data_IF_381576501061
#
_entry.id   IF_381576501061
#
_cell.length_a   1.000
_cell.length_b   1.000
_cell.length_c   1.000
_cell.angle_alpha   90.00
_cell.angle_beta   90.00
_cell.angle_gamma   90.00
#
_symmetry.space_group_name_H-M   'P 1'
#
loop_
_entity.id
_entity.type
_entity.pdbx_description
1 polymer ?
#
# COMPACT_ATOMS: atom_id res chain seq x y z
N UNK A 1 13.87 36.94 0.46
CA UNK A 1 13.22 35.48 1.48
C UNK A 1 11.84 35.62 1.04
N UNK A 2 12.11 33.92 1.11
CA UNK A 2 10.95 33.40 0.43
C UNK A 2 9.92 32.70 1.62
N UNK A 3 9.07 32.92 1.59
CA UNK A 3 7.66 33.22 2.74
C UNK A 3 6.67 31.69 1.72
N UNK A 4 6.44 30.84 2.47
CA UNK A 4 5.48 29.66 1.78
C UNK A 4 4.14 29.43 2.53
N UNK A 5 3.04 29.48 1.79
CA UNK A 5 2.00 28.96 2.17
C UNK A 5 1.35 28.09 1.60
N UNK A 6 1.68 27.01 1.85
CA UNK A 6 1.43 25.83 1.34
C UNK A 6 0.25 24.82 1.78
N UNK A 7 0.23 25.04 3.01
CA UNK A 7 -0.79 24.93 4.19
C UNK A 7 -2.70 25.75 3.64
N UNK A 8 -2.40 26.90 3.00
CA UNK A 8 -3.51 27.41 2.35
C UNK A 8 -3.96 26.65 0.86
N UNK A 9 -2.84 26.33 0.16
CA UNK A 9 -3.04 25.76 -1.02
C UNK A 9 -3.54 24.31 -1.14
N UNK A 10 -2.90 23.80 -0.27
CA UNK A 10 -3.36 22.79 -0.05
C UNK A 10 -4.79 21.90 0.39
N UNK A 11 -5.40 22.54 1.70
CA UNK A 11 -6.41 23.00 2.06
C UNK A 11 -7.77 23.65 0.57
N UNK A 12 -6.91 24.63 0.15
CA UNK A 12 -7.82 25.07 -1.15
C UNK A 12 -8.24 23.63 -2.57
N UNK A 13 -7.14 23.06 -2.40
CA UNK A 13 -7.12 22.13 -3.34
C UNK A 13 -8.30 21.18 -2.61
N UNK A 14 -7.70 20.32 -1.39
CA UNK A 14 -8.75 19.61 -1.01
C UNK A 14 -10.45 19.84 -1.00
N UNK A 15 -10.86 21.15 -0.51
CA UNK A 15 -11.95 21.44 -0.39
C UNK A 15 -12.72 20.77 -2.14
N UNK A 16 -11.75 20.74 -3.01
CA UNK A 16 -12.55 20.63 -4.74
C UNK A 16 -12.93 18.98 -4.20
N UNK A 17 -12.71 18.30 -3.52
CA UNK A 17 -13.47 17.12 -2.81
C UNK A 17 -14.65 16.87 -2.64
N UNK A 18 -15.19 17.98 -1.62
CA UNK A 18 -16.62 18.46 -1.03
C UNK A 18 -17.50 19.22 -2.20
N UNK A 19 -16.81 20.06 -2.92
CA UNK A 19 -17.59 20.32 -4.18
C UNK A 19 -16.71 20.52 -5.65
N UNK A 20 -16.81 19.20 -6.17
CA UNK A 20 -16.19 19.07 -7.15
C UNK A 20 -16.63 19.72 -8.69
N UNK A 21 -16.49 21.01 -8.55
CA UNK A 21 -16.88 22.13 -9.85
C UNK A 21 -16.02 21.79 -10.60
N UNK A 22 -16.19 21.72 -12.07
CA UNK A 22 -15.64 21.33 -13.39
C UNK A 22 -14.93 19.82 -13.30
N UNK A 23 -15.43 19.08 -12.74
CA UNK A 23 -14.65 17.75 -12.60
C UNK A 23 -14.73 17.10 -13.94
N UNK A 24 -13.85 16.63 -13.89
CA UNK A 24 -13.65 15.65 -15.54
C UNK A 24 -13.76 13.91 -15.51
N UNK A 25 -13.26 13.76 -14.31
CA UNK A 25 -13.17 12.42 -14.28
C UNK A 25 -14.41 11.79 -13.25
N UNK A 26 -14.38 10.50 -13.20
CA UNK A 26 -15.65 9.70 -12.34
C UNK A 26 -14.79 8.49 -12.21
N UNK A 27 -14.72 7.97 -10.25
CA UNK A 27 -13.64 6.90 -10.46
C UNK A 27 -14.67 5.95 -9.22
N UNK A 28 -15.39 5.09 -9.72
CA UNK A 28 -16.00 3.85 -9.22
C UNK A 28 -15.27 2.79 -8.45
N UNK A 29 -15.26 3.21 -7.10
CA UNK A 29 -14.48 2.40 -5.98
C UNK A 29 -14.75 1.24 -5.64
N UNK A 30 -14.20 0.49 -5.22
CA UNK A 30 -15.18 -0.84 -4.34
C UNK A 30 -15.58 -1.60 -5.32
N UNK A 31 -16.24 -2.52 -4.52
CA UNK A 31 -17.34 -3.75 -5.36
C UNK A 31 -18.42 -3.53 -4.87
N UNK A 32 -19.69 -3.71 -5.29
CA UNK A 32 -21.34 -3.39 -4.78
C UNK A 32 -21.24 -4.48 -3.69
N UNK A 33 -22.21 -4.14 -2.60
CA UNK A 33 -22.91 -3.20 -2.18
C UNK A 33 -22.00 -2.09 -2.05
N UNK A 34 -20.92 -1.74 -1.61
CA UNK A 34 -20.02 -0.88 -0.81
C UNK A 34 -19.54 -0.18 -1.05
N UNK A 35 -19.74 0.45 -3.17
CA UNK A 35 -18.80 0.49 -3.83
C UNK A 35 -19.30 2.09 -4.00
N UNK A 36 -18.77 2.77 -4.05
CA UNK A 36 -18.63 4.35 -4.54
C UNK A 36 -18.17 5.46 -5.38
N UNK A 37 -18.63 6.14 -6.02
CA UNK A 37 -18.36 7.22 -7.22
C UNK A 37 -17.70 8.32 -6.75
N UNK A 38 -16.16 8.82 -7.20
CA UNK A 38 -15.53 10.11 -6.91
C UNK A 38 -15.75 10.92 -8.13
N UNK A 39 -15.62 11.92 -7.82
CA UNK A 39 -16.14 13.29 -8.86
C UNK A 39 -14.47 13.90 -8.92
N UNK A 40 -13.62 13.78 -9.55
CA UNK A 40 -12.10 14.05 -9.74
C UNK A 40 -11.91 14.92 -10.27
N UNK A 41 -10.65 15.69 -10.30
CA UNK A 41 -9.96 16.72 -11.47
C UNK A 41 -8.19 16.12 -11.87
N UNK A 42 -8.53 15.35 -12.93
CA UNK A 42 -7.82 14.42 -14.12
C UNK A 42 -6.39 15.59 -13.52
N UNK A 43 -5.93 16.33 -13.99
CA UNK A 43 -4.77 17.35 -13.88
C UNK A 43 -4.42 17.30 -12.31
N UNK A 44 -4.99 17.14 -11.31
CA UNK A 44 -4.42 17.41 -9.83
C UNK A 44 -3.51 15.82 -9.71
N UNK A 45 -4.71 14.48 -9.68
CA UNK A 45 -4.34 13.15 -10.08
C UNK A 45 -2.77 12.94 -10.93
N UNK A 46 -3.19 13.27 -12.07
CA UNK A 46 -1.78 13.15 -12.87
C UNK A 46 -0.66 14.10 -12.59
N UNK A 47 -0.66 14.97 -11.59
CA UNK A 47 0.91 16.07 -11.40
C UNK A 47 1.11 14.82 -10.17
N UNK A 48 0.78 14.53 -9.51
CA UNK A 48 1.22 13.64 -8.28
C UNK A 48 1.08 12.14 -8.29
N UNK A 49 0.35 11.47 -9.33
CA UNK A 49 0.47 10.06 -9.07
C UNK A 49 0.56 9.40 -11.21
N UNK A 50 1.42 9.16 -10.68
CA UNK A 50 2.10 8.31 -12.26
C UNK A 50 1.01 7.21 -13.06
N UNK A 51 0.23 6.08 -11.99
CA UNK A 51 -0.21 5.57 -12.70
C UNK A 51 -2.01 6.24 -13.09
N UNK A 52 -2.01 7.00 -11.92
CA UNK A 52 -3.56 8.29 -12.74
C UNK A 52 -2.73 9.09 -14.25
N UNK A 53 -1.93 9.14 -14.32
CA UNK A 53 -1.17 10.32 -15.64
C UNK A 53 -1.68 8.99 -16.41
N UNK A 54 -0.77 8.10 -16.38
CA UNK A 54 -0.73 6.53 -17.84
C UNK A 54 -2.34 6.18 -17.97
N UNK A 55 -3.04 6.06 -17.16
CA UNK A 55 -4.36 5.37 -16.94
C UNK A 55 -5.35 6.65 -17.54
N UNK A 56 -5.52 8.06 -17.45
CA UNK A 56 -6.05 8.79 -18.39
C UNK A 56 -5.40 9.24 -19.30
N UNK A 57 -4.60 8.91 -19.86
CA UNK A 57 -3.76 9.02 -21.28
C UNK A 57 -4.47 7.88 -22.00
N UNK A 58 -4.60 6.76 -21.74
CA UNK A 58 -5.40 5.93 -22.29
C UNK A 58 -6.43 5.65 -22.42
N UNK A 59 -7.39 6.44 -21.75
CA UNK A 59 -9.10 6.48 -21.23
C UNK A 59 -9.61 7.68 -22.00
N UNK A 60 -10.37 7.75 -23.18
CA UNK A 60 -11.21 8.39 -23.84
C UNK A 60 -12.40 9.02 -22.98
N UNK A 61 -13.01 10.11 -22.63
CA UNK A 61 -13.85 10.85 -22.66
C UNK A 61 -15.01 10.09 -22.91
N UNK A 62 -16.13 10.28 -22.10
CA UNK A 62 -17.76 10.06 -22.76
C UNK A 62 -18.04 11.07 -23.41
N UNK A 63 -19.76 11.02 -23.52
CA UNK A 63 -20.66 11.94 -24.30
C UNK A 63 -20.88 13.20 -23.73
N UNK A 64 -20.49 13.53 -22.17
CA UNK A 64 -20.65 14.14 -20.90
C UNK A 64 -19.15 14.87 -21.05
N UNK A 65 -18.05 14.22 -21.80
CA UNK A 65 -17.00 15.15 -21.54
C UNK A 65 -16.01 14.67 -20.32
N UNK A 66 -16.35 13.42 -20.03
CA UNK A 66 -15.95 12.67 -18.65
C UNK A 66 -15.65 11.58 -18.99
N UNK A 67 -14.23 11.19 -18.16
CA UNK A 67 -13.56 10.09 -18.35
C UNK A 67 -13.94 9.38 -17.19
N UNK A 68 -14.60 7.59 -17.30
CA UNK A 68 -14.47 6.62 -15.82
C UNK A 68 -13.63 5.81 -16.33
N UNK A 69 -13.55 5.76 -14.69
CA UNK A 69 -12.60 4.29 -14.26
C UNK A 69 -12.96 3.77 -13.13
N UNK A 70 -12.97 2.29 -13.06
CA UNK A 70 -13.09 1.51 -11.96
C UNK A 70 -12.12 0.87 -11.24
N UNK A 71 -11.79 0.69 -10.23
CA UNK A 71 -11.20 0.67 -9.05
C UNK A 71 -11.90 -0.73 -8.05
N UNK A 72 -11.94 -1.59 -8.15
CA UNK A 72 -12.62 -2.81 -7.19
C UNK A 72 -12.02 -3.17 -6.22
N UNK A 73 -10.45 -2.97 -6.72
CA UNK A 73 -9.57 -4.21 -5.50
C UNK A 73 -9.13 -2.97 -4.36
N UNK A 74 -9.58 -1.60 -4.45
CA UNK A 74 -9.17 -0.11 -3.37
C UNK A 74 -10.68 -0.74 -2.79
N UNK A 75 -10.50 -0.57 -1.73
CA UNK A 75 -11.65 -0.35 -0.55
C UNK A 75 -12.18 1.11 -0.47
N UNK A 76 -13.07 1.89 -0.48
CA UNK A 76 -13.74 3.11 -0.98
C UNK A 76 -13.03 3.81 0.65
N UNK A 77 -12.91 3.17 1.79
CA UNK A 77 -11.99 3.84 3.14
C UNK A 77 -10.55 3.74 3.29
N UNK A 78 -9.97 3.32 1.81
CA UNK A 78 -8.59 3.58 1.47
C UNK A 78 -8.11 4.26 0.42
N UNK A 79 -9.08 4.28 -0.19
CA UNK A 79 -9.03 5.56 -1.54
C UNK A 79 -9.24 6.61 -1.24
N UNK A 80 -10.33 7.22 -0.02
CA UNK A 80 -10.58 8.06 0.81
C UNK A 80 -9.31 8.91 0.84
N UNK A 81 -8.39 8.17 2.05
CA UNK A 81 -7.43 8.37 2.71
C UNK A 81 -6.50 8.85 1.03
N UNK A 82 -6.24 8.03 0.44
CA UNK A 82 -5.25 8.39 -1.26
C UNK A 82 -5.76 9.67 -1.61
N UNK A 83 -7.11 10.00 -1.83
CA UNK A 83 -7.38 10.98 -2.56
C UNK A 83 -7.14 12.39 -1.68
N UNK A 84 -7.29 12.31 -0.63
CA UNK A 84 -6.72 13.28 0.53
C UNK A 84 -5.15 13.77 0.45
N UNK A 85 -4.74 12.96 0.33
CA UNK A 85 -2.70 12.64 -0.05
C UNK A 85 -2.60 13.30 -1.43
N UNK A 86 -3.43 13.17 -2.45
CA UNK A 86 -3.20 13.31 -3.52
C UNK A 86 -3.63 14.81 -3.61
N UNK A 87 -4.48 15.06 -3.08
CA UNK A 87 -5.41 16.66 -3.70
C UNK A 87 -4.07 17.64 -2.76
N UNK A 88 -4.36 17.48 -1.09
CA UNK A 88 -4.01 18.00 -0.05
C UNK A 88 -2.55 17.61 0.27
N UNK A 89 -1.90 16.63 0.38
CA UNK A 89 -0.44 15.97 0.79
C UNK A 89 -0.69 15.85 2.24
N UNK A 90 -1.48 15.65 2.42
CA UNK A 90 -1.43 15.30 4.17
C UNK A 90 -2.07 14.02 4.09
N UNK A 91 -1.70 13.61 5.22
CA UNK A 91 -2.33 11.69 5.74
C UNK A 91 -2.70 12.02 7.09
N UNK A 92 -3.65 11.43 7.66
CA UNK A 92 -3.86 10.94 8.91
C UNK A 92 -4.19 9.54 9.86
N UNK A 93 -3.31 8.86 9.95
CA UNK A 93 -3.32 6.96 10.30
C UNK A 93 -3.86 7.04 11.77
N UNK A 94 -4.10 8.31 12.56
CA UNK A 94 -4.14 7.70 14.33
C UNK A 94 -5.78 6.89 14.19
N UNK A 95 -6.48 7.21 13.57
CA UNK A 95 -7.77 6.47 13.79
C UNK A 95 -8.08 5.29 12.86
N UNK A 96 -6.95 4.71 12.24
CA UNK A 96 -7.02 3.65 11.04
C UNK A 96 -6.47 2.12 11.94
N UNK A 97 -6.89 1.39 11.67
CA UNK A 97 -6.12 -0.31 12.33
C UNK A 97 -5.35 -0.87 11.13
N UNK A 98 -4.48 -1.32 11.92
CA UNK A 98 -3.33 -1.40 11.50
C UNK A 98 -3.72 -2.52 9.77
N UNK A 99 -4.82 -3.35 9.97
CA UNK A 99 -4.83 -3.80 8.65
C UNK A 99 -5.49 -2.79 7.57
N UNK A 100 -6.05 -1.44 7.52
CA UNK A 100 -6.09 -1.12 6.62
C UNK A 100 -5.10 0.14 6.56
N UNK A 101 -4.21 0.20 7.36
CA UNK A 101 -2.66 0.91 6.90
C UNK A 101 -2.12 0.10 6.32
N UNK A 102 -1.92 -1.41 6.12
CA UNK A 102 -1.81 -2.30 5.60
C UNK A 102 -2.68 -2.54 4.14
N UNK A 103 -3.30 -2.38 3.76
CA UNK A 103 -4.19 -2.10 2.61
C UNK A 103 -4.13 -1.04 2.01
N UNK A 104 -3.49 0.48 2.64
CA UNK A 104 -3.60 1.53 2.30
C UNK A 104 -2.01 1.35 1.87
N UNK A 105 -1.06 0.86 2.58
CA UNK A 105 0.32 0.77 1.71
C UNK A 105 0.00 0.14 0.20
N UNK A 106 -0.22 -1.11 0.57
CA UNK A 106 -0.52 -1.99 -0.99
C UNK A 106 -1.13 -1.22 -2.21
N UNK A 107 -2.18 -0.64 -1.98
CA UNK A 107 -3.11 0.65 -2.43
C UNK A 107 -2.01 1.54 -2.97
N UNK A 108 -1.21 2.04 -2.31
CA UNK A 108 -0.38 2.90 -2.38
C UNK A 108 0.84 2.72 -3.52
N UNK A 109 1.26 1.55 -3.43
CA UNK A 109 2.53 0.78 -4.55
C UNK A 109 1.49 0.49 -5.50
N UNK A 110 0.48 -0.01 -6.27
CA UNK A 110 -0.41 -0.05 -7.15
C UNK A 110 -0.28 0.79 -7.89
N UNK A 111 -0.56 1.98 -6.92
CA UNK A 111 -0.86 3.49 -7.94
C UNK A 111 0.96 4.17 -7.96
N UNK A 112 1.88 3.73 -7.70
CA UNK A 112 2.87 4.26 -7.58
C UNK A 112 3.29 5.77 -7.28
N UNK A 113 2.61 5.28 -6.04
CA UNK A 113 2.88 6.85 -4.31
C UNK A 113 4.01 6.47 -3.82
N UNK A 114 5.64 6.17 -4.35
CA UNK A 114 6.78 6.15 -3.65
C UNK A 114 7.17 6.83 -2.44
N UNK A 115 6.70 7.89 -2.32
CA UNK A 115 6.76 8.89 -0.92
C UNK A 115 5.90 8.14 -0.25
N UNK A 116 4.31 7.83 -0.50
CA UNK A 116 3.63 7.53 0.81
C UNK A 116 4.01 6.11 0.87
N UNK A 117 4.09 5.09 0.22
CA UNK A 117 4.86 4.31 0.42
C UNK A 117 6.03 3.84 1.24
N UNK A 118 7.24 4.35 1.20
CA UNK A 118 7.81 4.86 2.29
C UNK A 118 7.28 5.11 3.61
N UNK A 119 6.78 6.25 3.51
CA UNK A 119 6.25 6.67 4.44
C UNK A 119 5.52 6.07 5.54
N UNK A 120 5.03 5.00 4.87
CA UNK A 120 3.87 4.09 5.51
C UNK A 120 4.28 2.75 6.02
N UNK A 121 5.33 2.31 5.42
CA UNK A 121 6.30 1.04 5.88
C UNK A 121 7.03 1.54 7.12
N UNK A 122 7.44 2.43 6.81
CA UNK A 122 8.16 3.08 8.29
C UNK A 122 7.19 3.61 9.57
N UNK A 123 6.12 4.08 9.29
CA UNK A 123 5.36 3.68 10.04
C UNK A 123 4.85 2.66 10.77
N UNK A 124 4.54 1.63 9.83
CA UNK A 124 4.30 -0.18 10.56
C UNK A 124 4.89 -0.21 10.99
N UNK A 125 6.63 -0.22 10.99
CA UNK A 125 7.74 -0.37 11.62
C UNK A 125 8.01 -0.02 12.88
N UNK A 126 8.35 1.19 12.47
CA UNK A 126 9.11 2.04 14.15
C UNK A 126 7.69 2.31 14.52
N UNK A 127 6.23 2.53 14.81
CA UNK A 127 5.31 2.57 16.22
C UNK A 127 4.52 0.70 16.56
N UNK A 128 4.03 1.06 17.62
CA UNK A 128 3.36 -0.14 18.45
C UNK A 128 2.95 -1.37 17.45
N UNK A 129 2.88 -1.15 15.89
CA UNK A 129 2.16 -1.13 14.79
C UNK A 129 2.97 -2.80 14.54
N UNK A 130 4.07 -2.89 15.27
CA UNK A 130 5.42 -4.12 14.56
C UNK A 130 4.81 -5.12 15.44
N UNK A 131 3.84 -5.29 16.37
CA UNK A 131 3.07 -6.50 17.12
C UNK A 131 1.87 -6.79 16.43
N UNK A 132 1.40 -6.15 15.49
CA UNK A 132 0.57 -6.33 14.38
C UNK A 132 0.88 -6.91 13.16
N UNK A 133 2.23 -6.70 13.05
CA UNK A 133 3.10 -7.35 11.62
C UNK A 133 3.63 -8.41 12.22
N UNK A 134 3.86 -8.74 13.46
CA UNK A 134 4.32 -10.57 13.73
C UNK A 134 2.99 -11.14 14.05
N UNK A 135 1.78 -10.66 14.36
CA UNK A 135 0.60 -11.46 14.82
C UNK A 135 0.42 -11.80 13.42
N UNK A 136 0.10 -10.91 12.15
CA UNK A 136 -0.33 -11.33 10.85
C UNK A 136 1.47 -11.54 9.66
N UNK A 137 2.38 -12.26 10.21
CA UNK A 137 3.84 -12.25 9.48
C UNK A 137 3.47 -12.94 8.45
N UNK A 138 2.93 -14.04 8.54
CA UNK A 138 2.88 -15.13 6.97
C UNK A 138 2.20 -13.78 5.92
N UNK A 139 0.85 -13.85 6.30
CA UNK A 139 0.32 -12.76 5.64
C UNK A 139 1.28 -11.34 5.12
N UNK A 140 1.68 -10.92 5.95
CA UNK A 140 2.70 -9.37 5.45
C UNK A 140 3.91 -9.78 4.68
N UNK A 141 4.58 -11.02 5.20
CA UNK A 141 5.41 -11.55 4.67
C UNK A 141 5.55 -11.97 3.12
N UNK A 142 3.79 -12.45 2.78
CA UNK A 142 3.97 -12.98 1.60
C UNK A 142 3.68 -11.81 0.39
N UNK A 143 2.67 -11.18 0.86
CA UNK A 143 2.69 -9.53 0.39
C UNK A 143 3.92 -9.13 -0.31
N UNK A 144 4.80 -8.91 1.01
CA UNK A 144 6.41 -8.09 0.77
C UNK A 144 7.09 -8.89 -0.09
N UNK A 145 6.67 -10.25 -0.29
CA UNK A 145 7.85 -10.79 -1.16
C UNK A 145 7.41 -10.66 -2.71
N UNK A 146 5.94 -10.85 -2.55
CA UNK A 146 5.69 -10.75 -4.23
C UNK A 146 5.69 -9.38 -4.69
N UNK A 147 6.09 -7.75 -4.10
CA UNK A 147 6.05 -6.69 -4.40
C UNK A 147 7.30 -6.14 -3.92
N UNK A 148 7.20 -5.52 -5.42
CA UNK A 148 8.72 -4.78 -5.33
C UNK A 148 8.83 -3.48 -4.63
N UNK A 149 9.86 -3.15 -4.17
CA UNK A 149 10.15 -1.93 -3.40
C UNK A 149 9.07 -1.95 -1.71
N UNK A 150 8.82 -2.95 -0.98
CA UNK A 150 8.93 -2.78 0.63
C UNK A 150 10.15 -3.58 0.97
N UNK A 151 11.18 -2.90 0.82
CA UNK A 151 12.32 -2.93 1.41
C UNK A 151 12.64 -3.10 3.07
N UNK A 152 11.49 -1.62 3.35
CA UNK A 152 11.82 -1.64 5.00
C UNK A 152 10.99 -2.44 5.92
N UNK A 153 9.84 -2.89 5.24
CA UNK A 153 9.00 -3.82 6.37
C UNK A 153 9.65 -5.59 5.40
N UNK A 154 10.13 -5.78 4.23
CA UNK A 154 10.99 -6.95 4.60
C UNK A 154 12.47 -6.82 5.15
N UNK A 155 12.90 -5.74 5.40
CA UNK A 155 14.08 -6.19 6.53
C UNK A 155 13.63 -6.24 7.75
N UNK A 156 12.39 -5.45 8.36
CA UNK A 156 12.08 -5.93 9.76
C UNK A 156 11.26 -7.45 9.26
N UNK A 157 10.80 -8.21 8.61
CA UNK A 157 10.50 -9.27 8.18
C UNK A 157 12.04 -10.54 8.54
N UNK A 158 12.68 -10.08 7.63
CA UNK A 158 14.02 -10.66 7.83
C UNK A 158 14.67 -10.98 9.01
N UNK A 159 14.73 -9.77 9.82
CA UNK A 159 15.29 -9.37 11.41
C UNK A 159 14.51 -10.43 11.80
N UNK A 160 12.86 -11.04 11.88
CA UNK A 160 12.50 -12.02 12.60
C UNK A 160 12.61 -13.03 12.38
N UNK A 161 12.97 -13.60 10.96
CA UNK A 161 12.71 -15.09 10.82
C UNK A 161 14.44 -15.19 11.19
N UNK A 162 15.62 -14.40 10.92
CA UNK A 162 16.75 -14.54 11.23
C UNK A 162 16.99 -15.33 12.95
N UNK A 163 16.02 -14.18 14.00
CA UNK A 163 16.46 -14.65 15.23
C UNK A 163 15.30 -15.87 15.64
N UNK A 164 13.82 -15.87 14.88
CA UNK A 164 13.33 -16.78 15.40
C UNK A 164 12.35 -17.71 13.94
N UNK A 165 12.95 -18.49 13.64
CA UNK A 165 12.86 -19.13 12.42
C UNK A 165 11.48 -19.75 12.34
N UNK A 166 11.34 -20.33 13.63
CA UNK A 166 10.01 -20.91 14.03
C UNK A 166 8.89 -19.83 13.71
N UNK A 167 8.50 -18.97 13.78
CA UNK A 167 7.38 -18.37 13.11
C UNK A 167 7.59 -18.19 11.75
N UNK A 168 8.36 -18.62 10.62
CA UNK A 168 7.73 -18.93 9.52
C UNK A 168 8.03 -20.72 9.26
N UNK A 169 9.28 -21.45 9.70
CA UNK A 169 9.00 -22.67 9.52
C UNK A 169 8.14 -24.05 10.20
N UNK A 170 7.47 -23.01 11.16
CA UNK A 170 5.98 -23.62 11.70
C UNK A 170 4.97 -23.43 11.63
N UNK A 171 4.85 -22.84 10.83
CA UNK A 171 3.35 -21.98 10.52
C UNK A 171 2.94 -22.93 9.52
N UNK A 172 1.55 -23.16 9.86
CA UNK A 172 1.07 -23.58 8.53
C UNK A 172 1.08 -22.83 7.36
N UNK A 173 0.93 -21.89 6.97
CA UNK A 173 1.50 -21.82 5.61
C UNK A 173 2.86 -21.38 4.79
N UNK A 174 3.67 -22.82 5.90
CA UNK A 174 5.27 -22.89 5.43
C UNK A 174 5.58 -22.89 3.83
N UNK A 175 3.89 -24.02 3.87
CA UNK A 175 3.94 -24.87 2.29
C UNK A 175 3.24 -24.18 1.23
N UNK A 176 3.04 -22.91 1.48
CA UNK A 176 2.00 -21.87 0.50
C UNK A 176 3.23 -21.05 0.51
N UNK A 177 5.11 -21.11 0.97
CA UNK A 177 5.33 -19.99 0.69
C UNK A 177 6.32 -20.27 -1.01
N UNK A 178 6.22 -18.91 -1.61
CA UNK A 178 7.17 -19.26 -2.83
C UNK A 178 8.78 -19.75 -2.86
N UNK A 179 8.92 -20.46 -4.08
CA UNK A 179 10.25 -21.28 -3.88
C UNK A 179 11.22 -20.22 -3.75
N UNK A 180 11.37 -18.96 -4.56
CA UNK A 180 12.31 -17.62 -4.29
C UNK A 180 11.93 -17.17 -2.72
N UNK A 181 10.94 -16.75 -2.06
CA UNK A 181 10.87 -16.32 -0.78
C UNK A 181 11.53 -17.68 -0.08
N UNK A 182 11.41 -18.96 0.06
CA UNK A 182 12.11 -20.01 0.73
C UNK A 182 13.95 -19.82 0.47
N UNK A 183 13.80 -19.63 -0.61
CA UNK A 183 15.37 -19.33 -0.86
C UNK A 183 15.81 -17.92 -0.08
N UNK A 184 15.14 -17.32 -0.78
CA UNK A 184 15.93 -16.12 0.48
C UNK A 184 15.82 -15.98 1.62
N UNK A 185 15.09 -16.89 2.43
CA UNK A 185 15.05 -17.25 3.95
C UNK A 185 16.45 -18.00 4.51
N UNK A 186 17.14 -18.89 3.42
CA UNK A 186 17.71 -20.33 3.75
C UNK A 186 19.31 -19.47 3.33
N UNK A 187 19.26 -18.23 2.52
CA UNK A 187 20.00 -17.20 2.70
C UNK A 187 20.50 -16.65 3.37
N UNK A 188 19.92 -16.91 4.27
CA UNK A 188 19.84 -15.36 5.60
C UNK A 188 21.15 -15.96 6.21
N UNK A 189 22.46 -14.99 6.34
CA UNK A 189 23.59 -15.37 7.20
C UNK A 189 23.38 -15.45 8.59
N UNK A 190 22.28 -14.93 8.80
CA UNK A 190 22.45 -14.74 10.72
C UNK A 190 20.94 -15.70 10.89
N UNK A 191 20.31 -16.93 10.08
CA UNK A 191 19.62 -17.57 10.85
C UNK A 191 19.92 -18.52 12.01
N UNK A 192 18.95 -18.40 12.67
CA UNK A 192 19.03 -19.22 14.16
C UNK A 192 18.34 -20.66 13.88
N UNK A 193 18.54 -21.56 12.85
CA UNK A 193 18.36 -22.61 12.71
C UNK A 193 19.46 -23.99 12.41
N UNK A 194 19.24 -24.65 12.77
CA UNK A 194 20.29 -25.81 12.09
C UNK A 194 19.57 -26.17 10.59
N UNK A 195 20.85 -26.13 9.82
CA UNK A 195 20.97 -26.82 8.49
C UNK A 195 19.83 -28.28 8.51
N UNK A 196 20.32 -29.01 9.14
CA UNK A 196 19.51 -30.43 9.36
C UNK A 196 18.08 -30.21 9.72
N UNK A 197 17.56 -29.16 10.62
CA UNK A 197 16.05 -29.14 10.91
C UNK A 197 15.77 -28.23 9.75
N UNK A 198 16.23 -27.35 8.95
CA UNK A 198 15.79 -26.76 7.44
C UNK A 198 15.67 -28.09 6.42
N UNK A 199 16.25 -29.11 6.54
CA UNK A 199 16.10 -30.09 5.27
C UNK A 199 14.96 -30.93 5.77
N UNK A 200 14.68 -31.31 7.05
CA UNK A 200 13.57 -31.52 7.68
C UNK A 200 12.10 -31.13 7.43
N UNK A 201 11.93 -29.76 7.53
CA UNK A 201 10.59 -29.21 7.15
C UNK A 201 10.91 -28.71 5.52
N UNK A 202 11.69 -29.44 4.78
CA UNK A 202 11.44 -28.82 3.70
C UNK A 202 10.98 -30.65 2.92
N UNK A 203 11.66 -31.42 3.79
CA UNK A 203 11.43 -33.07 2.94
C UNK A 203 9.85 -32.95 3.23
N UNK A 204 9.29 -32.86 4.08
CA UNK A 204 7.92 -33.40 5.37
C UNK A 204 6.91 -33.40 3.80
#
# INVERSE_FOLDING_TARGET
MTTKFYDRLSNDLTQLLENPIDYNVTIEVGEAPDNQIFEVHSYILQSRCSYFKKKFNETSFNENNVKVLKMPNISVKVFNVIIKYIYGGTISLEKLENSIIFDLLTSSHELNLDELVEHLQTHLVNTNNASWLKLNFTQVYQTCYQTKNFDIIQNFCNNIIAKHPNTIFESENFISLPEDALISIIKLDDLQLDEDKIWDYIIQ
#
